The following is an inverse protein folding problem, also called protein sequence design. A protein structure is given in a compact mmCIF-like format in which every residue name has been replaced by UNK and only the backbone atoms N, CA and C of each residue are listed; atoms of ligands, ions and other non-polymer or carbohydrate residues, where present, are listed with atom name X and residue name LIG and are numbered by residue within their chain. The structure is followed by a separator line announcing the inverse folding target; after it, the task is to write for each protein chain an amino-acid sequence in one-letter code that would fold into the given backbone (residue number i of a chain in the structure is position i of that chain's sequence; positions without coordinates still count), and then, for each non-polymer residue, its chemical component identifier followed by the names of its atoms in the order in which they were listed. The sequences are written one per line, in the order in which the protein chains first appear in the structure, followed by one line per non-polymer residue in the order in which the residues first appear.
data_IF_834836797384
#
_entry.id   IF_834836797384
#
_cell.length_a   1.000
_cell.length_b   1.000
_cell.length_c   1.000
_cell.angle_alpha   90.00
_cell.angle_beta   90.00
_cell.angle_gamma   90.00
#
_symmetry.space_group_name_H-M   'P 1'
#
loop_
_entity.id
_entity.type
_entity.pdbx_description
1 polymer ?
#
# COMPACT_ATOMS: atom_id res chain seq x y z
N UNK A 1 23.35 9.19 44.77
CA UNK A 1 23.19 7.06 44.53
C UNK A 1 21.78 6.73 44.77
N UNK A 2 20.64 7.07 45.84
CA UNK A 2 19.29 6.96 45.93
C UNK A 2 18.44 7.47 45.21
N UNK A 3 18.29 8.36 45.20
CA UNK A 3 17.27 9.04 44.01
C UNK A 3 17.39 7.99 42.70
N UNK A 4 18.45 8.29 41.94
CA UNK A 4 18.40 7.60 40.46
C UNK A 4 18.38 5.90 40.99
N UNK A 5 18.52 5.34 42.29
CA UNK A 5 18.13 3.93 42.50
C UNK A 5 16.31 3.70 42.21
N UNK A 6 15.83 4.69 42.52
CA UNK A 6 14.09 5.08 43.07
C UNK A 6 13.94 5.42 41.44
N UNK A 7 14.30 6.42 40.63
CA UNK A 7 13.94 6.63 39.13
C UNK A 7 14.33 5.52 38.61
N UNK A 8 15.47 5.11 38.36
CA UNK A 8 15.54 3.60 37.45
C UNK A 8 14.06 2.53 37.66
N UNK A 9 13.75 2.01 39.30
CA UNK A 9 13.16 1.33 39.09
C UNK A 9 11.72 1.74 39.15
N UNK A 10 11.55 3.01 39.28
CA UNK A 10 9.93 3.35 38.78
C UNK A 10 10.35 3.51 37.12
N UNK A 11 11.11 3.53 36.56
CA UNK A 11 10.84 3.24 34.66
C UNK A 11 11.21 1.81 34.41
N UNK A 12 11.21 1.60 35.59
CA UNK A 12 11.37 -0.87 35.30
C UNK A 12 9.66 -1.16 35.12
N UNK A 13 9.48 -0.44 36.51
CA UNK A 13 8.07 -0.99 36.85
C UNK A 13 7.27 0.12 35.84
N UNK A 14 7.29 1.02 34.94
CA UNK A 14 6.73 1.58 34.07
C UNK A 14 6.49 0.49 32.50
N UNK A 15 7.33 0.01 31.97
CA UNK A 15 7.98 -0.83 31.34
C UNK A 15 7.42 -1.56 31.26
N UNK A 16 7.26 -2.69 32.77
CA UNK A 16 6.91 -3.84 32.72
C UNK A 16 5.15 -3.58 32.67
N UNK A 17 4.57 -2.80 33.04
CA UNK A 17 3.29 -2.42 32.96
C UNK A 17 2.93 -2.19 31.64
N UNK A 18 3.70 -1.38 30.70
CA UNK A 18 2.80 -1.65 29.12
C UNK A 18 3.75 -2.58 28.67
N UNK A 19 4.69 -3.31 28.65
CA UNK A 19 4.62 -4.83 27.91
C UNK A 19 3.62 -5.60 28.71
N UNK A 20 3.32 -5.65 29.75
CA UNK A 20 2.42 -6.08 30.20
C UNK A 20 0.41 -5.87 29.05
N UNK A 21 0.72 -4.90 29.33
CA UNK A 21 -0.67 -4.02 28.48
C UNK A 21 -0.41 -4.63 27.02
N UNK A 22 0.60 -4.18 26.27
CA UNK A 22 1.05 -4.57 24.94
C UNK A 22 0.39 -6.14 24.48
N UNK A 23 0.66 -7.24 25.39
CA UNK A 23 0.32 -8.59 25.30
C UNK A 23 -1.33 -8.51 25.71
N UNK A 24 -1.39 -7.97 26.52
CA UNK A 24 -2.83 -8.33 26.59
C UNK A 24 -3.53 -7.95 25.21
N UNK A 25 -3.19 -6.09 24.13
CA UNK A 25 -3.89 -6.02 23.56
C UNK A 25 -3.54 -7.06 22.06
N UNK A 26 -2.16 -7.66 22.51
CA UNK A 26 -1.67 -8.92 21.10
C UNK A 26 -2.62 -10.22 20.95
N UNK A 27 -3.46 -10.38 22.47
CA UNK A 27 -4.15 -11.34 22.80
C UNK A 27 -3.75 -12.62 23.47
N UNK A 28 -2.29 -12.17 24.67
CA UNK A 28 -1.09 -12.84 25.00
C UNK A 28 -1.85 -12.85 26.71
N UNK A 29 -1.70 -13.72 27.57
CA UNK A 29 -1.95 -14.16 28.95
C UNK A 29 -3.75 -13.59 29.03
N UNK A 30 -4.59 -14.20 28.27
CA UNK A 30 -5.97 -13.35 28.47
C UNK A 30 -6.85 -14.59 29.29
N UNK A 31 -6.35 -15.46 29.94
CA UNK A 31 -6.50 -16.56 31.28
C UNK A 31 -6.71 -15.46 32.36
N UNK A 32 -5.78 -14.26 32.72
CA UNK A 32 -5.87 -13.90 34.00
C UNK A 32 -7.48 -12.74 34.04
N UNK A 33 -7.27 -12.37 32.81
CA UNK A 33 -8.49 -11.58 32.40
C UNK A 33 -10.12 -10.87 33.11
N UNK A 34 -10.42 -10.29 33.29
CA UNK A 34 -11.83 -10.15 33.65
C UNK A 34 -12.50 -10.31 32.53
N UNK A 35 -14.21 -10.67 32.17
CA UNK A 35 -14.70 -10.22 31.07
C UNK A 35 -15.15 -8.86 30.83
N UNK A 36 -14.67 -7.97 31.77
CA UNK A 36 -14.70 -6.35 31.46
C UNK A 36 -13.88 -6.15 30.99
N UNK A 37 -12.36 -6.11 31.67
CA UNK A 37 -11.27 -5.96 30.82
C UNK A 37 -10.96 -6.42 29.46
N UNK A 38 -11.29 -7.64 29.12
CA UNK A 38 -11.12 -8.27 27.73
C UNK A 38 -12.49 -7.79 26.63
N UNK A 39 -13.70 -7.41 27.46
CA UNK A 39 -14.70 -6.02 26.79
C UNK A 39 -13.95 -4.63 25.91
N UNK A 40 -13.06 -4.23 26.86
CA UNK A 40 -12.62 -3.06 27.53
C UNK A 40 -11.41 -2.74 25.96
N UNK A 41 -10.48 -3.88 26.24
CA UNK A 41 -9.75 -3.77 24.88
C UNK A 41 -9.96 -4.58 23.61
N UNK A 42 -11.30 -4.93 23.61
CA UNK A 42 -12.04 -5.40 22.16
C UNK A 42 -12.23 -4.02 22.11
N UNK A 43 -13.25 -3.24 22.51
CA UNK A 43 -13.68 -2.45 22.06
C UNK A 43 -12.78 -1.21 21.83
N UNK A 44 -11.55 -0.72 22.45
CA UNK A 44 -10.35 -0.40 22.29
C UNK A 44 -9.51 -0.64 20.91
N UNK A 45 -9.48 -2.05 20.87
CA UNK A 45 -9.36 -2.64 19.05
C UNK A 45 -9.91 -2.07 18.14
N UNK A 46 -11.27 -2.51 18.26
CA UNK A 46 -12.57 -2.45 17.46
C UNK A 46 -12.85 -0.81 16.86
N UNK A 47 -11.79 0.50 17.98
CA UNK A 47 -12.38 1.73 17.59
C UNK A 47 -11.13 2.03 16.90
N UNK A 48 -9.71 1.62 17.69
CA UNK A 48 -8.58 1.74 16.72
C UNK A 48 -8.25 1.44 15.85
N UNK A 49 -8.57 0.00 15.13
CA UNK A 49 -8.87 -0.67 13.59
C UNK A 49 -9.88 0.25 12.72
N UNK A 50 -10.78 0.93 13.19
CA UNK A 50 -11.72 1.75 12.56
C UNK A 50 -11.17 2.69 12.16
N UNK A 51 -10.26 3.55 12.77
CA UNK A 51 -9.49 4.66 12.74
C UNK A 51 -8.78 4.52 11.41
N UNK A 52 -7.87 3.35 11.99
CA UNK A 52 -6.68 3.37 11.15
C UNK A 52 -6.98 2.92 9.94
N UNK A 53 -7.66 1.86 9.34
CA UNK A 53 -8.61 1.42 8.12
C UNK A 53 -9.07 2.82 7.27
N UNK A 54 -9.82 3.69 8.33
CA UNK A 54 -10.09 5.19 7.80
C UNK A 54 -9.53 5.90 7.28
N UNK A 55 -8.32 6.27 7.82
CA UNK A 55 -7.20 7.22 7.46
C UNK A 55 -6.34 6.35 6.42
N UNK A 56 -6.25 5.10 6.36
CA UNK A 56 -5.88 4.23 5.12
C UNK A 56 -6.83 4.08 3.44
N UNK A 57 -7.60 4.24 3.94
CA UNK A 57 -9.03 4.29 2.93
C UNK A 57 -8.69 6.31 2.36
N UNK A 58 -8.48 7.37 3.12
CA UNK A 58 -8.37 8.38 2.79
C UNK A 58 -7.45 8.71 2.36
N UNK A 59 -6.12 8.26 2.59
CA UNK A 59 -4.55 8.29 1.98
C UNK A 59 -4.29 7.86 0.86
N UNK A 60 -5.44 6.88 0.03
CA UNK A 60 -5.75 6.19 -0.85
C UNK A 60 -6.45 6.64 -1.70
N UNK A 61 -7.69 7.14 -1.50
CA UNK A 61 -8.32 8.05 -2.04
C UNK A 61 -7.77 9.32 -2.77
N UNK A 62 -7.26 10.01 -1.81
CA UNK A 62 -6.12 11.40 -2.14
C UNK A 62 -4.92 10.79 -2.86
N UNK A 63 -4.15 10.21 -3.14
CA UNK A 63 -3.42 9.29 -4.23
C UNK A 63 -3.86 8.77 -4.92
N UNK A 64 -4.76 8.43 -5.51
CA UNK A 64 -5.85 8.06 -6.56
C UNK A 64 -6.30 9.18 -7.53
N UNK A 65 -6.72 10.40 -6.39
CA UNK A 65 -7.10 11.53 -7.08
C UNK A 65 -5.89 12.12 -7.56
N UNK A 66 -4.78 12.22 -7.12
CA UNK A 66 -3.64 13.24 -7.50
C UNK A 66 -3.18 11.98 -8.55
N UNK A 67 -2.72 11.12 -8.93
CA UNK A 67 -2.66 10.66 -9.91
C UNK A 67 -3.54 10.37 -11.34
N UNK A 68 -5.05 10.53 -11.16
CA UNK A 68 -5.84 10.76 -12.02
C UNK A 68 -5.53 12.24 -12.51
N UNK A 69 -5.27 13.34 -11.71
CA UNK A 69 -5.15 14.83 -12.53
C UNK A 69 -3.55 14.89 -13.21
N UNK A 70 -2.46 14.15 -12.28
CA UNK A 70 -1.50 14.46 -13.04
C UNK A 70 -1.77 13.21 -14.42
N UNK A 71 -2.35 12.11 -14.74
CA UNK A 71 -2.33 11.61 -15.88
C UNK A 71 -3.34 12.30 -16.91
N UNK A 72 -4.47 13.07 -16.30
CA UNK A 72 -5.35 14.33 -17.26
C UNK A 72 -4.01 15.20 -17.47
N UNK A 73 -3.51 15.75 -16.71
CA UNK A 73 -2.42 16.75 -17.37
C UNK A 73 -1.50 16.41 -18.38
N UNK A 74 -0.56 15.19 -18.62
CA UNK A 74 -0.08 14.39 -19.28
C UNK A 74 -0.64 14.01 -20.64
N UNK A 75 -1.69 13.90 -21.08
CA UNK A 75 -2.74 13.65 -21.54
C UNK A 75 -3.00 14.86 -22.50
N UNK A 76 -2.86 15.72 -21.86
CA UNK A 76 -3.26 17.31 -22.57
C UNK A 76 -1.95 17.80 -22.70
N UNK A 77 -0.76 17.85 -22.05
CA UNK A 77 0.37 18.09 -22.98
C UNK A 77 0.50 17.10 -24.00
N UNK A 78 0.74 15.92 -24.00
CA UNK A 78 0.69 14.69 -25.19
C UNK A 78 0.31 15.21 -26.35
N UNK A 79 -1.01 15.86 -26.43
CA UNK A 79 -2.17 15.79 -27.68
C UNK A 79 -1.47 17.57 -27.95
N UNK A 80 -1.19 18.44 -27.20
CA UNK A 80 -0.91 19.18 -27.81
C UNK A 80 0.74 19.36 -28.63
N UNK A 81 1.50 18.10 -28.20
CA UNK A 81 2.44 18.14 -28.48
C UNK A 81 2.69 17.29 -29.84
N UNK A 82 1.94 16.87 -29.80
CA UNK A 82 1.37 15.71 -30.80
C UNK A 82 0.60 16.87 -32.31
N UNK A 83 0.19 18.22 -31.78
CA UNK A 83 -0.18 19.20 -33.03
C UNK A 83 1.07 19.96 -33.23
N UNK A 84 1.81 20.06 -32.62
CA UNK A 84 3.11 20.42 -33.51
C UNK A 84 3.84 20.18 -33.54
N UNK A 85 3.73 18.37 -33.84
CA UNK A 85 4.74 17.36 -34.91
C UNK A 85 4.11 17.55 -36.47
N UNK A 86 5.28 17.61 -37.30
CA UNK A 86 4.74 17.99 -38.87
C UNK A 86 3.86 16.19 -39.00
N UNK A 87 3.46 17.05 -40.41
CA UNK A 87 2.59 15.38 -40.63
C UNK A 87 3.32 14.10 -40.88
N UNK A 88 4.70 14.13 -41.25
CA UNK A 88 4.86 12.91 -41.59
C UNK A 88 5.69 11.75 -39.59
N UNK A 89 5.44 12.85 -39.16
CA UNK A 89 6.06 12.28 -37.60
C UNK A 89 4.58 11.93 -36.72
N UNK A 90 3.05 12.60 -37.15
CA UNK A 90 2.49 11.79 -36.42
C UNK A 90 2.19 10.50 -35.79
N UNK A 91 2.54 9.67 -36.95
CA UNK A 91 2.67 8.11 -36.63
C UNK A 91 2.81 7.56 -35.49
N UNK A 92 3.15 8.52 -34.11
CA UNK A 92 3.44 7.77 -33.22
C UNK A 92 2.18 7.29 -32.00
N UNK A 93 1.68 6.04 -32.42
CA UNK A 93 0.22 5.41 -31.81
C UNK A 93 0.60 5.49 -30.28
N UNK A 94 -0.64 5.74 -29.32
CA UNK A 94 0.03 6.08 -27.87
C UNK A 94 -0.55 4.30 -27.57
N UNK A 95 0.46 3.56 -27.46
CA UNK A 95 -0.28 1.79 -26.94
C UNK A 95 -1.57 1.66 -25.97
N UNK A 96 -2.62 2.10 -27.19
CA UNK A 96 -3.64 1.31 -26.03
C UNK A 96 -3.96 0.14 -26.08
N UNK A 97 -3.48 0.07 -24.85
CA UNK A 97 -3.97 -2.28 -24.72
C UNK A 97 -5.60 -2.27 -25.32
N UNK A 98 -5.70 -2.10 -26.39
CA UNK A 98 -7.10 -2.77 -27.64
C UNK A 98 -7.18 -4.52 -27.32
N UNK A 99 -8.24 -4.25 -25.84
CA UNK A 99 -9.05 -5.33 -26.03
C UNK A 99 -9.69 -5.29 -27.12
N UNK A 100 -10.40 -6.61 -27.82
CA UNK A 100 -11.32 -6.77 -28.35
C UNK A 100 -11.67 -6.09 -29.44
N UNK A 101 -10.87 -6.98 -30.73
CA UNK A 101 -11.17 -7.02 -32.08
C UNK A 101 -10.36 -7.28 -33.24
N UNK A 102 -9.84 -8.61 -33.40
CA UNK A 102 -8.55 -8.87 -34.51
C UNK A 102 -9.24 -9.81 -35.20
N UNK A 103 -9.36 -9.09 -36.69
CA UNK A 103 -9.30 -9.80 -38.17
C UNK A 103 -8.39 -10.14 -37.91
N UNK A 104 -7.84 -11.78 -38.10
CA UNK A 104 -6.87 -12.66 -38.13
C UNK A 104 -6.34 -12.32 -39.41
N UNK A 105 -5.14 -11.68 -39.26
CA UNK A 105 -3.61 -11.38 -40.23
C UNK A 105 -2.81 -12.52 -39.08
N UNK A 106 -2.30 -13.79 -39.59
CA UNK A 106 -1.08 -14.63 -39.18
C UNK A 106 0.01 -14.02 -39.73
N UNK A 107 0.94 -12.95 -39.22
CA UNK A 107 2.48 -12.52 -39.45
C UNK A 107 2.65 -13.06 -38.06
N UNK A 108 3.70 -14.63 -38.90
CA UNK A 108 4.47 -15.69 -37.62
C UNK A 108 5.88 -14.36 -37.26
N UNK A 109 5.47 -13.91 -36.28
CA UNK A 109 6.79 -13.59 -35.47
C UNK A 109 8.01 -14.20 -34.71
N UNK A 110 8.96 -14.66 -34.94
CA UNK A 110 9.83 -15.46 -34.07
C UNK A 110 9.68 -14.90 -32.70
N UNK A 111 9.05 -13.72 -31.95
CA UNK A 111 9.16 -13.30 -30.67
C UNK A 111 8.72 -14.30 -29.58
N UNK A 112 10.13 -14.99 -28.91
CA UNK A 112 9.42 -15.52 -28.07
C UNK A 112 10.09 -14.89 -26.96
N UNK A 113 8.61 -14.36 -26.39
CA UNK A 113 8.60 -13.57 -25.03
C UNK A 113 8.80 -14.80 -23.95
N UNK A 114 9.69 -15.05 -23.41
CA UNK A 114 10.27 -16.09 -22.41
C UNK A 114 11.09 -16.17 -21.83
N UNK A 115 11.13 -16.51 -20.09
CA UNK A 115 12.38 -16.55 -19.94
C UNK A 115 13.61 -17.76 -20.31
N UNK A 116 14.75 -17.00 -20.80
CA UNK A 116 15.41 -18.20 -21.40
C UNK A 116 16.14 -19.21 -21.03
N UNK A 117 15.98 -20.40 -21.69
CA UNK A 117 16.34 -21.56 -21.31
C UNK A 117 17.79 -21.93 -20.25
N UNK A 118 17.87 -21.98 -19.04
CA UNK A 118 19.36 -21.70 -18.36
C UNK A 118 19.83 -23.63 -19.15
N UNK A 119 20.18 -23.92 -20.06
CA UNK A 119 21.21 -24.74 -20.31
C UNK A 119 21.80 -25.05 -19.33
N UNK A 120 21.85 -26.10 -18.38
CA UNK A 120 22.12 -26.80 -17.35
C UNK A 120 23.63 -27.85 -18.58
N UNK A 121 24.78 -27.69 -17.85
CA UNK A 121 25.73 -28.71 -18.40
C UNK A 121 26.57 -28.93 -17.17
#
# INVERSE_FOLDING_TARGET
MLQLKRSSASMAKQIELLDASQRKLLGHGLSSCTSEELQETESQLVRSLSLIRGKKAQLWTDEIEHLKEKERLLLEENARLIEKLPAQEKGIVPYRSRSSQASDIDVETQLFIGLPEMRCS
#
